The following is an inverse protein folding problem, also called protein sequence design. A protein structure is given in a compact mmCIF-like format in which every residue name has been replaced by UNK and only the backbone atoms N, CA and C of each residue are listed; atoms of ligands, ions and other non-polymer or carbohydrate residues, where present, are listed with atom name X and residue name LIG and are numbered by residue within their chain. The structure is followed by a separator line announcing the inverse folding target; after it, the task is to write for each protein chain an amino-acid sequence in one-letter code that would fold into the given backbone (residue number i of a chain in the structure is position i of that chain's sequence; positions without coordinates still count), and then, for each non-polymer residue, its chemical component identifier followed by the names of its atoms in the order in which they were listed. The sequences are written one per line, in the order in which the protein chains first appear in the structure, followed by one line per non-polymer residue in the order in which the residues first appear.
data_IF_140289699856
#
_entry.id   IF_140289699856
#
_cell.length_a   1.000
_cell.length_b   1.000
_cell.length_c   1.000
_cell.angle_alpha   90.00
_cell.angle_beta   90.00
_cell.angle_gamma   90.00
#
_symmetry.space_group_name_H-M   'P 1'
#
loop_
_entity.id
_entity.type
_entity.pdbx_description
1 polymer ?
#
# COMPACT_ATOMS: atom_id res chain seq x y z
N UNK A 1 52.99 -51.24 39.51
CA UNK A 1 52.84 -50.70 38.43
C UNK A 1 51.27 -49.87 38.66
N UNK A 2 51.49 -49.04 38.98
CA UNK A 2 50.29 -48.17 38.91
C UNK A 2 50.23 -47.04 37.03
N UNK A 3 48.85 -47.75 36.99
CA UNK A 3 48.54 -46.38 36.35
C UNK A 3 46.61 -46.42 35.79
N UNK A 4 46.52 -45.34 35.77
CA UNK A 4 44.69 -45.56 36.01
C UNK A 4 44.13 -45.44 34.47
N UNK A 5 42.61 -46.09 34.75
CA UNK A 5 41.08 -46.23 33.97
C UNK A 5 41.25 -44.04 34.41
N UNK A 6 40.80 -43.45 32.50
CA UNK A 6 40.59 -42.59 32.61
C UNK A 6 38.89 -42.80 32.13
N UNK A 7 37.90 -42.16 33.08
CA UNK A 7 36.36 -42.13 33.03
C UNK A 7 35.97 -40.96 32.21
N UNK A 8 35.12 -41.20 31.03
CA UNK A 8 33.92 -40.59 31.36
C UNK A 8 34.48 -39.14 30.85
N UNK A 9 33.72 -38.73 28.98
CA UNK A 9 33.47 -37.92 28.77
C UNK A 9 32.33 -37.52 27.68
N UNK A 10 31.02 -38.27 28.38
CA UNK A 10 29.86 -37.83 27.32
C UNK A 10 29.54 -36.59 27.60
N UNK A 11 29.06 -35.55 26.58
CA UNK A 11 27.69 -35.44 25.93
C UNK A 11 28.19 -33.54 25.54
N UNK A 12 27.19 -33.34 24.39
CA UNK A 12 26.63 -32.72 24.06
C UNK A 12 27.06 -31.36 23.26
N UNK A 13 27.17 -31.43 21.89
CA UNK A 13 27.47 -30.30 21.08
C UNK A 13 26.32 -29.23 21.75
N UNK A 14 25.76 -28.35 21.61
CA UNK A 14 24.82 -26.64 21.92
C UNK A 14 25.60 -25.97 21.59
N UNK A 15 24.83 -25.56 20.18
CA UNK A 15 24.39 -24.35 19.19
C UNK A 15 24.15 -23.13 20.29
N UNK A 16 25.21 -22.16 20.26
CA UNK A 16 25.03 -21.11 21.14
C UNK A 16 25.21 -20.12 19.76
N UNK A 17 23.99 -19.62 18.91
CA UNK A 17 23.88 -18.74 18.23
C UNK A 17 23.13 -17.69 18.88
N UNK A 18 23.97 -16.45 19.79
CA UNK A 18 22.99 -15.37 20.18
C UNK A 18 23.12 -14.08 18.76
N UNK A 19 22.16 -14.27 18.44
CA UNK A 19 21.36 -13.41 17.73
C UNK A 19 21.26 -11.94 18.47
N UNK A 20 22.64 -11.35 18.32
CA UNK A 20 22.24 -9.84 19.22
C UNK A 20 21.42 -8.93 17.95
N UNK A 21 20.13 -9.05 18.38
CA UNK A 21 19.07 -8.22 17.73
C UNK A 21 19.33 -6.75 18.26
N UNK A 22 20.07 -6.26 17.22
CA UNK A 22 20.16 -4.40 16.80
C UNK A 22 18.80 -3.88 16.78
N UNK A 23 17.88 -4.08 17.20
CA UNK A 23 16.48 -2.94 16.45
C UNK A 23 17.06 -1.46 16.57
N UNK A 24 17.88 -1.31 15.65
CA UNK A 24 18.17 0.47 15.45
C UNK A 24 16.81 0.55 14.61
N UNK A 25 16.19 1.42 15.24
CA UNK A 25 14.89 2.54 15.01
C UNK A 25 15.15 3.82 14.29
N UNK A 26 15.33 3.31 12.68
CA UNK A 26 15.67 4.12 11.55
C UNK A 26 15.02 4.47 11.45
N UNK A 27 14.19 5.90 11.97
CA UNK A 27 13.19 7.06 11.02
C UNK A 27 11.93 6.50 11.47
N UNK A 28 11.01 7.36 11.99
CA UNK A 28 9.52 6.99 10.89
C UNK A 28 9.77 7.86 9.98
N UNK A 29 8.92 7.27 8.60
CA UNK A 29 9.03 7.63 7.36
C UNK A 29 8.70 9.19 7.72
N UNK A 30 9.05 10.21 7.70
CA UNK A 30 8.91 10.94 7.05
C UNK A 30 7.55 11.25 5.87
N UNK A 31 6.65 12.01 6.90
CA UNK A 31 5.09 12.24 5.99
C UNK A 31 5.46 13.34 4.68
N UNK A 32 5.85 13.08 3.97
CA UNK A 32 5.92 13.53 2.80
C UNK A 32 4.65 14.03 1.83
N UNK A 33 4.41 15.03 2.72
CA UNK A 33 3.32 15.72 1.28
C UNK A 33 3.64 16.82 0.72
N UNK A 34 3.65 16.42 -0.82
CA UNK A 34 3.26 17.16 -2.07
C UNK A 34 2.37 17.66 -2.00
N UNK A 35 1.63 18.31 -1.09
CA UNK A 35 0.16 19.12 -1.88
C UNK A 35 0.28 20.51 -2.30
N UNK A 36 0.27 20.47 -3.71
CA UNK A 36 -0.29 21.49 -4.40
C UNK A 36 -1.84 21.84 -3.80
N UNK A 37 -2.42 22.46 -2.95
CA UNK A 37 -3.94 22.74 -3.14
C UNK A 37 -4.15 21.21 -1.30
N UNK A 38 -3.70 22.40 -0.23
CA UNK A 38 -4.31 22.19 1.49
C UNK A 38 -4.95 20.68 1.58
N UNK A 39 -4.13 20.13 2.48
CA UNK A 39 -4.76 19.09 3.17
C UNK A 39 -5.64 19.89 4.74
N UNK A 40 -6.20 19.20 4.59
CA UNK A 40 -7.33 19.64 6.24
C UNK A 40 -7.05 18.41 7.04
N UNK A 41 -5.93 18.52 8.02
CA UNK A 41 -6.36 17.14 9.56
C UNK A 41 -7.46 18.07 10.44
N UNK A 42 -8.55 17.63 10.86
CA UNK A 42 -9.61 18.00 11.65
C UNK A 42 -9.65 16.75 13.08
N UNK A 43 -8.92 17.44 13.71
CA UNK A 43 -8.88 16.75 15.17
C UNK A 43 -10.07 16.91 16.02
N UNK A 44 -11.00 15.89 16.20
CA UNK A 44 -12.48 15.99 17.11
C UNK A 44 -12.24 17.33 17.96
N UNK A 45 -12.90 18.04 17.95
CA UNK A 45 -13.20 18.90 19.09
C UNK A 45 -13.55 20.22 18.83
N UNK A 46 -14.87 20.57 19.42
CA UNK A 46 -15.92 21.15 19.86
C UNK A 46 -16.99 22.06 18.36
N UNK A 47 -18.39 21.87 19.03
CA UNK A 47 -19.36 22.12 17.79
C UNK A 47 -19.46 23.89 17.22
N UNK A 48 -18.53 23.96 16.28
CA UNK A 48 -18.76 25.38 15.33
C UNK A 48 -18.79 24.58 13.90
N UNK A 49 -20.35 24.95 13.35
CA UNK A 49 -21.00 24.53 11.89
C UNK A 49 -20.32 25.53 10.85
N UNK A 50 -18.92 25.36 10.13
CA UNK A 50 -18.76 26.43 9.14
C UNK A 50 -18.84 25.94 7.99
N UNK A 51 -19.60 26.88 7.28
CA UNK A 51 -20.45 26.80 6.33
C UNK A 51 -19.25 26.84 5.35
N UNK A 52 -18.82 25.83 4.59
CA UNK A 52 -18.04 25.56 3.72
C UNK A 52 -18.76 25.96 2.47
N UNK A 53 -18.43 26.96 1.61
CA UNK A 53 -18.18 26.95 0.36
C UNK A 53 -17.56 26.00 -0.35
N UNK A 54 -18.25 24.88 -0.95
CA UNK A 54 -17.19 24.02 -1.39
C UNK A 54 -16.66 24.57 -2.70
N UNK A 55 -15.69 25.30 -3.15
CA UNK A 55 -15.58 25.85 -4.25
C UNK A 55 -13.95 24.98 -4.56
N UNK A 56 -13.86 24.55 -5.86
CA UNK A 56 -12.75 24.20 -7.11
C UNK A 56 -12.95 22.38 -6.80
N UNK A 57 -12.32 22.18 -7.39
CA UNK A 57 -11.77 20.43 -7.53
C UNK A 57 -11.29 19.89 -6.43
N UNK A 58 -11.58 19.09 -6.01
CA UNK A 58 -11.65 18.48 -4.95
C UNK A 58 -10.46 17.52 -4.95
N UNK A 59 -9.05 16.93 -4.84
CA UNK A 59 -8.60 16.34 -4.92
C UNK A 59 -7.65 15.36 -3.86
N UNK A 60 -7.87 14.70 -3.24
CA UNK A 60 -7.46 13.80 -1.76
C UNK A 60 -6.81 12.55 -2.19
N UNK A 61 -6.18 11.90 -1.34
CA UNK A 61 -5.15 10.72 -1.57
C UNK A 61 -5.01 10.67 0.16
N UNK A 62 -5.64 9.95 0.85
CA UNK A 62 -5.19 9.43 1.98
C UNK A 62 -4.51 7.94 2.11
N UNK A 63 -3.59 8.30 2.69
CA UNK A 63 -2.69 6.67 2.30
C UNK A 63 -2.49 6.50 4.48
N UNK A 64 -3.01 4.96 4.47
CA UNK A 64 -2.34 4.56 6.07
C UNK A 64 -1.72 3.21 5.32
N UNK A 65 -0.26 2.91 6.61
CA UNK A 65 0.83 2.28 6.19
C UNK A 65 0.99 1.67 7.42
N UNK A 66 0.24 0.55 7.65
CA UNK A 66 1.12 -0.42 9.19
C UNK A 66 1.98 -1.36 8.38
N UNK A 67 3.28 -1.39 9.29
CA UNK A 67 3.79 -2.51 8.13
C UNK A 67 5.47 -1.96 8.23
N UNK A 68 6.37 -2.62 7.77
CA UNK A 68 7.65 -2.16 7.57
C UNK A 68 7.93 -2.00 5.61
N UNK A 69 8.52 -1.22 5.31
CA UNK A 69 8.50 -0.82 4.03
C UNK A 69 7.41 -0.83 2.65
N UNK A 70 6.54 -0.51 2.76
CA UNK A 70 5.20 -0.77 2.16
C UNK A 70 5.73 1.20 1.19
N UNK A 71 5.15 0.89 0.17
CA UNK A 71 5.82 2.34 -0.57
C UNK A 71 4.00 2.32 -1.60
N UNK A 72 4.12 3.76 -1.68
CA UNK A 72 2.66 4.40 -2.52
C UNK A 72 3.66 5.30 -3.39
N UNK A 73 3.58 5.05 -4.65
CA UNK A 73 3.72 6.11 -5.70
C UNK A 73 2.54 6.66 -6.44
N UNK A 74 2.02 7.83 -6.43
CA UNK A 74 0.85 7.90 -7.28
C UNK A 74 0.71 9.30 -7.94
N UNK A 75 0.80 9.46 -9.31
CA UNK A 75 0.58 10.53 -10.20
C UNK A 75 -1.00 10.63 -10.78
N UNK A 76 -1.81 11.71 -10.34
CA UNK A 76 -3.15 11.58 -10.50
C UNK A 76 -3.42 13.23 -10.98
N UNK A 77 -3.36 13.16 -12.99
CA UNK A 77 -4.13 14.42 -13.13
C UNK A 77 -5.63 14.65 -13.42
N UNK A 78 -6.17 15.07 -12.41
CA UNK A 78 -7.74 15.16 -12.18
C UNK A 78 -8.32 16.44 -11.99
N UNK A 79 -9.91 16.17 -12.52
CA UNK A 79 -10.44 17.30 -12.11
C UNK A 79 -11.09 16.83 -10.29
N UNK A 80 -11.30 15.78 -9.98
CA UNK A 80 -11.38 15.25 -8.91
C UNK A 80 -11.26 14.47 -8.48
N UNK A 81 -10.16 14.02 -7.41
CA UNK A 81 -10.06 12.55 -6.76
C UNK A 81 -10.12 12.48 -5.73
N UNK A 82 -10.61 11.13 -5.21
CA UNK A 82 -10.93 10.75 -3.80
C UNK A 82 -10.27 9.43 -3.89
N UNK A 83 -8.71 8.78 -3.22
CA UNK A 83 -8.29 7.19 -3.26
C UNK A 83 -7.94 7.37 -1.97
N UNK A 84 -8.38 6.44 -1.29
CA UNK A 84 -8.43 5.50 -0.16
C UNK A 84 -7.67 4.51 0.17
N UNK A 85 -5.99 4.48 0.61
CA UNK A 85 -5.14 3.47 0.45
C UNK A 85 -4.49 3.31 1.77
N UNK A 86 -5.10 1.65 1.85
CA UNK A 86 -4.35 1.09 3.11
C UNK A 86 -3.91 0.25 2.76
N UNK A 87 -2.15 0.19 3.54
CA UNK A 87 -1.40 -0.94 3.34
C UNK A 87 -0.72 -1.37 4.84
N UNK A 88 -1.22 -3.24 4.94
CA UNK A 88 -1.40 -3.65 6.14
C UNK A 88 -0.24 -5.08 6.30
N UNK A 89 0.75 -4.81 6.45
CA UNK A 89 1.39 -5.58 6.45
C UNK A 89 3.44 -5.18 6.05
N UNK A 90 3.89 -6.04 5.26
CA UNK A 90 5.29 -5.30 5.07
C UNK A 90 5.69 -5.86 3.82
N UNK A 91 6.02 -4.34 2.55
CA UNK A 91 6.99 -4.76 1.28
C UNK A 91 5.90 -4.58 0.19
N UNK A 92 4.21 -4.28 0.77
CA UNK A 92 3.31 -3.58 -0.03
C UNK A 92 3.92 -2.76 -0.78
N UNK A 93 2.83 -2.74 -1.90
CA UNK A 93 3.50 -1.68 -3.03
C UNK A 93 2.29 -1.19 -3.85
N UNK A 94 1.69 0.17 -4.42
CA UNK A 94 1.26 0.38 -4.92
C UNK A 94 1.99 1.67 -5.64
N UNK A 95 1.59 1.62 -7.04
CA UNK A 95 1.51 2.36 -8.56
C UNK A 95 0.67 3.07 -8.98
N UNK A 96 0.28 4.23 -9.52
CA UNK A 96 -0.81 5.23 -10.02
C UNK A 96 -0.58 6.14 -10.63
N UNK A 97 -0.74 6.14 -11.90
CA UNK A 97 0.24 7.20 -12.57
C UNK A 97 -1.64 7.05 -13.66
N UNK A 98 -2.58 7.87 -13.76
CA UNK A 98 -3.70 8.37 -13.79
C UNK A 98 -3.54 9.98 -14.30
N UNK A 99 -4.11 9.81 -15.80
CA UNK A 99 -5.15 11.12 -16.19
C UNK A 99 -6.58 11.00 -16.16
N UNK A 100 -7.24 11.58 -16.13
CA UNK A 100 -8.53 11.02 -16.12
C UNK A 100 -9.39 12.16 -15.72
N UNK A 101 -10.97 12.20 -15.71
CA UNK A 101 -12.03 13.34 -15.19
C UNK A 101 -12.13 13.43 -13.84
N UNK A 102 -12.45 12.01 -13.67
CA UNK A 102 -12.56 12.15 -11.97
C UNK A 102 -11.99 10.56 -11.45
N UNK A 103 -11.47 10.73 -10.56
CA UNK A 103 -10.53 9.41 -10.17
C UNK A 103 -11.35 8.90 -8.24
N UNK A 104 -12.17 7.94 -8.26
CA UNK A 104 -12.30 7.50 -7.07
C UNK A 104 -11.79 5.98 -6.76
N UNK A 105 -11.17 6.02 -5.95
CA UNK A 105 -10.23 4.66 -5.55
C UNK A 105 -10.41 3.63 -3.84
N UNK A 106 -10.64 2.53 -3.61
CA UNK A 106 -10.21 2.07 -2.16
C UNK A 106 -9.72 0.75 -2.41
N UNK A 107 -7.66 1.39 -2.27
CA UNK A 107 -7.26 0.15 -2.26
C UNK A 107 -6.55 -0.51 -1.02
N UNK A 108 -7.18 -1.76 -0.69
CA UNK A 108 -6.85 -2.21 0.30
C UNK A 108 -5.54 -3.65 0.09
N UNK A 109 -4.45 -3.68 0.77
CA UNK A 109 -3.45 -4.48 0.51
C UNK A 109 -3.31 -5.43 1.96
N UNK A 110 -3.89 -6.41 2.69
CA UNK A 110 -3.93 -6.81 3.46
C UNK A 110 -2.96 -8.10 3.28
N UNK A 111 -1.79 -8.21 4.03
CA UNK A 111 -0.81 -9.13 3.86
C UNK A 111 0.77 -8.63 3.38
N UNK A 112 1.50 -9.47 3.03
CA UNK A 112 3.13 -9.17 2.18
C UNK A 112 3.16 -9.19 1.38
N UNK A 113 4.04 -8.47 0.82
CA UNK A 113 4.60 -8.15 -0.70
C UNK A 113 3.44 -7.97 -1.99
N UNK A 114 2.29 -7.49 -1.63
CA UNK A 114 1.29 -7.60 -2.58
C UNK A 114 1.51 -6.55 -3.35
N UNK A 115 1.50 -6.11 -4.71
CA UNK A 115 1.52 -5.23 -5.62
C UNK A 115 0.15 -5.00 -6.01
N UNK A 116 -0.01 -3.67 -6.58
CA UNK A 116 -1.10 -2.82 -7.25
C UNK A 116 -0.55 -1.92 -7.78
N UNK A 117 -0.76 -1.49 -9.46
CA UNK A 117 -0.26 -0.95 -10.45
C UNK A 117 -1.57 -0.75 -11.67
N UNK A 118 -1.58 0.48 -11.77
CA UNK A 118 -2.39 1.34 -12.41
C UNK A 118 -2.03 2.62 -13.54
N UNK A 119 -1.87 2.53 -14.86
CA UNK A 119 -1.66 3.50 -15.81
C UNK A 119 -2.94 3.78 -16.39
N UNK A 120 -3.63 4.83 -16.58
CA UNK A 120 -4.72 5.50 -17.39
C UNK A 120 -4.52 6.60 -17.79
N UNK A 121 -4.58 6.67 -19.25
CA UNK A 121 -4.50 8.32 -19.86
C UNK A 121 -5.83 8.00 -20.35
N UNK A 122 -7.14 8.71 -19.77
CA UNK A 122 -8.43 8.68 -20.36
C UNK A 122 -9.02 9.68 -19.47
N UNK A 123 -8.98 11.16 -19.96
CA UNK A 123 -8.95 12.39 -19.40
C UNK A 123 -10.49 12.85 -19.11
N UNK A 124 -11.76 11.99 -20.00
CA UNK A 124 -12.72 12.44 -20.05
C UNK A 124 -13.98 11.13 -19.33
N UNK A 125 -12.79 9.66 -19.02
CA UNK A 125 -14.11 9.21 -18.03
C UNK A 125 -13.93 9.54 -16.73
N UNK A 126 -14.49 8.72 -15.81
CA UNK A 126 -14.41 8.77 -13.80
C UNK A 126 -13.88 7.12 -14.25
N UNK A 127 -12.95 7.24 -13.23
CA UNK A 127 -12.47 6.10 -12.71
C UNK A 127 -12.89 5.60 -11.13
N UNK A 128 -13.24 4.77 -11.20
CA UNK A 128 -13.69 4.34 -10.09
C UNK A 128 -13.08 2.52 -9.80
N UNK A 129 -12.49 2.64 -8.47
CA UNK A 129 -11.57 1.41 -8.22
C UNK A 129 -11.87 0.99 -6.83
N UNK A 130 -11.93 -0.18 -6.55
CA UNK A 130 -12.40 -1.31 -5.57
C UNK A 130 -10.95 -2.34 -5.65
N UNK A 131 -10.02 -2.28 -5.37
CA UNK A 131 -8.98 -3.09 -5.04
C UNK A 131 -8.16 -3.79 -3.70
N UNK A 132 -8.78 -4.99 -3.72
CA UNK A 132 -8.95 -5.60 -2.35
C UNK A 132 -7.63 -6.90 -2.37
N UNK A 133 -6.44 -6.73 -1.78
CA UNK A 133 -5.43 -7.94 -1.84
C UNK A 133 -5.17 -8.45 -0.58
N UNK A 134 -5.17 -9.81 -0.65
CA UNK A 134 -5.61 -10.35 0.78
C UNK A 134 -4.34 -11.79 0.56
N UNK A 135 -3.41 -11.81 1.62
CA UNK A 135 -2.08 -12.71 1.73
C UNK A 135 -0.84 -12.14 0.82
N UNK A 136 -0.43 -12.87 -0.17
CA UNK A 136 0.91 -12.82 0.30
C UNK A 136 1.50 -13.00 -1.61
N UNK A 137 2.21 -11.54 -1.90
CA UNK A 137 2.88 -11.80 -3.74
C UNK A 137 2.07 -11.71 -4.36
N UNK A 138 0.23 -10.99 -4.19
CA UNK A 138 -0.35 -11.35 -5.23
C UNK A 138 0.00 -10.14 -5.94
N UNK A 139 -0.39 -9.81 -7.35
CA UNK A 139 -0.53 -8.91 -8.06
C UNK A 139 -1.66 -8.84 -9.05
N UNK A 140 -2.14 -7.09 -8.84
CA UNK A 140 -3.00 -6.42 -9.81
C UNK A 140 -2.59 -5.23 -10.96
N UNK A 141 -2.27 -5.87 -11.95
CA UNK A 141 -1.58 -4.43 -13.37
C UNK A 141 -3.00 -3.78 -13.74
N UNK A 142 -3.56 -2.83 -14.02
CA UNK A 142 -4.32 -2.84 -14.57
C UNK A 142 -3.82 -1.67 -16.06
N UNK A 143 -3.80 -1.74 -17.35
CA UNK A 143 -3.06 -0.52 -18.45
C UNK A 143 -4.27 -0.22 -19.08
N UNK A 144 -4.78 1.27 -18.94
CA UNK A 144 -5.43 1.92 -20.15
C UNK A 144 -6.82 1.87 -19.29
N UNK A 145 -7.92 2.35 -19.53
CA UNK A 145 -9.41 2.66 -19.44
C UNK A 145 -10.34 2.55 -20.80
N UNK A 146 -11.48 2.19 -20.61
CA UNK A 146 -12.07 2.51 -21.28
C UNK A 146 -14.00 2.88 -20.77
N UNK A 147 -14.73 2.67 -21.56
CA UNK A 147 -16.26 2.63 -20.64
C UNK A 147 -16.76 1.97 -20.14
N UNK A 148 -16.19 0.54 -20.42
CA UNK A 148 -16.42 -1.03 -19.91
C UNK A 148 -15.65 -1.38 -18.44
N UNK A 149 -14.64 -0.31 -18.36
CA UNK A 149 -13.83 -0.93 -17.26
C UNK A 149 -13.52 0.75 -16.23
N UNK A 150 -14.63 1.75 -16.55
CA UNK A 150 -14.59 3.15 -16.21
C UNK A 150 -15.17 2.14 -14.25
N UNK A 151 -15.73 1.46 -14.00
CA UNK A 151 -15.90 0.97 -12.65
C UNK A 151 -15.14 -0.43 -12.77
N UNK A 152 -14.10 -0.66 -11.63
CA UNK A 152 -13.70 -2.19 -11.67
C UNK A 152 -13.50 -2.60 -9.91
N UNK A 153 -14.02 -3.41 -9.42
CA UNK A 153 -13.98 -4.28 -8.29
C UNK A 153 -13.19 -5.52 -8.26
N UNK A 154 -12.25 -6.12 -7.85
CA UNK A 154 -11.07 -6.85 -8.53
C UNK A 154 -10.58 -6.93 -6.70
N UNK A 155 -10.63 -8.43 -6.25
CA UNK A 155 -10.44 -9.00 -5.07
C UNK A 155 -9.49 -10.48 -5.31
N UNK A 156 -8.21 -10.09 -4.78
CA UNK A 156 -7.63 -11.08 -5.38
C UNK A 156 -7.02 -11.92 -3.40
N UNK A 157 -7.16 -13.21 -3.87
CA UNK A 157 -6.90 -13.83 -1.94
C UNK A 157 -5.74 -14.83 -2.18
N UNK A 158 -4.98 -15.13 -1.41
CA UNK A 158 -4.10 -16.24 -1.35
C UNK A 158 -2.71 -16.17 -1.51
N UNK A 159 -1.64 -16.59 -1.99
CA UNK A 159 -0.53 -16.84 -2.43
C UNK A 159 0.21 -16.51 -3.61
N UNK A 160 1.04 -15.63 -4.42
CA UNK A 160 1.44 -15.25 -5.56
C UNK A 160 0.18 -15.28 -6.73
N UNK A 161 -1.04 -14.65 -6.27
CA UNK A 161 -1.76 -14.85 -7.24
C UNK A 161 -1.76 -13.04 -8.72
N UNK A 162 -1.79 -13.20 -9.60
CA UNK A 162 -1.93 -12.33 -10.60
C UNK A 162 -3.37 -12.36 -11.73
N UNK A 163 -3.52 -10.79 -11.52
CA UNK A 163 -4.63 -10.61 -12.17
C UNK A 163 -3.78 -8.93 -13.25
N UNK A 164 -4.16 -9.36 -14.76
CA UNK A 164 -3.70 -8.17 -15.68
C UNK A 164 -4.98 -7.83 -16.13
N UNK A 165 -5.48 -6.69 -16.58
CA UNK A 165 -6.14 -5.80 -17.28
C UNK A 165 -5.50 -4.81 -18.28
N UNK A 166 -6.13 -5.61 -19.73
CA UNK A 166 -5.49 -4.44 -20.64
C UNK A 166 -6.86 -3.87 -21.91
N UNK A 167 -6.90 -2.39 -21.53
CA UNK A 167 -7.94 -1.70 -22.02
C UNK A 167 -7.29 -0.40 -22.81
N UNK A 168 -7.06 -1.00 -24.14
CA UNK A 168 -6.20 -0.05 -24.87
C UNK A 168 -8.11 -0.29 -26.19
N UNK A 169 -8.53 1.07 -26.21
CA UNK A 169 -9.28 1.52 -26.80
C UNK A 169 -9.18 2.71 -28.23
#
# INVERSE_FOLDING_TARGET
MLSFIKNSSLLLVMFLISTITLAQTDGFPSLYIESNEGMIFQPNGSDEKPGLRKNGNVNNIFIEQIGLNNTVDADISAQSSDIVLSQNGNFNKAWLDLTTKSATGVIEQNGNKNYFGEYANAPKLNLERSIIQQGRSNQVMIYGSNSLTEKLKIKVSGLAKSVIIRNFN
#
